data_IF_526654002883
#
_entry.id   IF_526654002883
#
_cell.length_a   1.000
_cell.length_b   1.000
_cell.length_c   1.000
_cell.angle_alpha   90.00
_cell.angle_beta   90.00
_cell.angle_gamma   90.00
#
_symmetry.space_group_name_H-M   'P 1'
#
loop_
_entity.id
_entity.type
_entity.pdbx_description
1 polymer ?
#
# COMPACT_ATOMS: atom_id res chain seq x y z
N UNK A 1 -23.69 1.29 -11.16
CA UNK A 1 -23.35 1.18 -9.34
C UNK A 1 -23.33 2.48 -9.12
N UNK A 2 -21.72 3.29 -9.71
CA UNK A 2 -21.49 4.68 -9.54
C UNK A 2 -22.59 6.05 -9.69
N UNK A 3 -23.03 5.65 -11.22
CA UNK A 3 -23.44 6.41 -11.75
C UNK A 3 -24.99 6.87 -11.08
N UNK A 4 -25.55 5.82 -10.63
CA UNK A 4 -27.11 5.73 -9.76
C UNK A 4 -26.74 6.46 -8.43
N UNK A 5 -25.57 5.89 -7.69
CA UNK A 5 -25.24 6.71 -6.50
C UNK A 5 -25.12 7.83 -6.52
N UNK A 6 -24.13 8.36 -7.69
CA UNK A 6 -24.18 10.12 -7.44
C UNK A 6 -25.68 10.94 -8.44
N UNK A 7 -26.47 9.85 -8.92
CA UNK A 7 -27.82 10.79 -9.11
C UNK A 7 -28.75 10.92 -8.25
N UNK A 8 -28.72 9.73 -6.91
CA UNK A 8 -29.56 9.31 -6.05
C UNK A 8 -28.97 10.80 -4.47
N UNK A 9 -27.81 11.07 -4.93
CA UNK A 9 -27.35 12.36 -4.37
C UNK A 9 -27.75 13.55 -4.48
N UNK A 10 -28.10 13.55 -5.33
CA UNK A 10 -28.89 14.98 -6.18
C UNK A 10 -27.85 16.19 -6.75
N UNK A 11 -26.60 15.40 -7.10
CA UNK A 11 -25.68 16.22 -8.41
C UNK A 11 -26.63 16.96 -8.90
N UNK A 12 -27.36 16.76 -9.50
CA UNK A 12 -28.09 17.10 -10.88
C UNK A 12 -27.31 16.71 -12.42
N UNK A 13 -28.18 17.03 -13.36
CA UNK A 13 -27.82 16.70 -14.33
C UNK A 13 -26.76 17.76 -15.08
N UNK A 14 -25.74 16.72 -15.54
CA UNK A 14 -24.23 17.64 -16.27
C UNK A 14 -23.55 17.98 -15.32
N UNK A 15 -23.62 18.06 -13.75
CA UNK A 15 -22.60 18.61 -12.63
C UNK A 15 -21.36 17.07 -12.46
N UNK A 16 -21.95 16.19 -12.64
CA UNK A 16 -21.02 14.83 -13.08
C UNK A 16 -21.22 14.16 -13.82
N UNK A 17 -20.27 13.47 -14.81
CA UNK A 17 -20.01 12.75 -15.95
C UNK A 17 -19.58 11.63 -15.76
N UNK A 18 -20.12 10.31 -15.42
CA UNK A 18 -19.32 9.13 -15.65
C UNK A 18 -18.75 8.49 -17.05
N UNK A 19 -17.78 8.10 -17.04
CA UNK A 19 -17.12 7.33 -18.53
C UNK A 19 -16.95 6.53 -18.10
N UNK A 20 -17.00 5.14 -18.62
CA UNK A 20 -17.06 3.82 -18.29
C UNK A 20 -16.19 3.14 -19.73
N UNK A 21 -14.92 2.86 -19.65
CA UNK A 21 -14.62 1.52 -20.93
C UNK A 21 -13.86 0.73 -20.55
N UNK A 22 -13.11 -0.10 -21.42
CA UNK A 22 -12.42 -1.25 -21.11
C UNK A 22 -10.66 -0.68 -20.71
N UNK A 23 -10.05 -1.37 -19.89
CA UNK A 23 -8.90 -1.16 -19.18
C UNK A 23 -7.91 -0.72 -20.40
N UNK A 24 -7.88 -1.67 -21.56
CA UNK A 24 -7.00 -1.37 -23.10
C UNK A 24 -7.25 0.25 -23.85
N UNK A 25 -8.82 0.24 -23.29
CA UNK A 25 -9.01 2.08 -24.04
C UNK A 25 -8.62 3.09 -23.17
N UNK A 26 -8.26 2.99 -21.53
CA UNK A 26 -7.82 3.72 -20.89
C UNK A 26 -6.86 5.08 -21.84
N UNK A 27 -5.63 4.80 -22.05
CA UNK A 27 -4.89 5.34 -22.49
C UNK A 27 -5.21 6.65 -23.73
N UNK A 28 -6.52 5.91 -25.12
CA UNK A 28 -7.06 6.82 -25.88
C UNK A 28 -7.85 7.36 -25.31
N UNK A 29 -8.72 7.28 -24.05
CA UNK A 29 -9.81 7.67 -23.71
C UNK A 29 -8.63 9.34 -22.82
N UNK A 30 -7.88 8.95 -22.00
CA UNK A 30 -7.36 9.73 -21.33
C UNK A 30 -6.79 10.88 -22.28
N UNK A 31 -5.83 10.59 -23.26
CA UNK A 31 -5.27 11.15 -24.37
C UNK A 31 -6.36 12.26 -24.65
N UNK A 32 -7.32 12.32 -25.29
CA UNK A 32 -8.91 13.04 -25.92
C UNK A 32 -9.12 13.52 -24.03
N UNK A 33 -8.98 13.40 -23.24
CA UNK A 33 -9.54 14.26 -22.24
C UNK A 33 -8.60 15.27 -21.96
N UNK A 34 -7.19 14.80 -22.08
CA UNK A 34 -6.34 16.19 -21.77
C UNK A 34 -5.94 17.13 -22.99
N UNK A 35 -6.73 16.58 -24.16
CA UNK A 35 -6.42 17.02 -25.49
C UNK A 35 -7.89 18.41 -25.81
N UNK A 36 -9.03 17.84 -25.06
CA UNK A 36 -10.29 18.53 -25.10
C UNK A 36 -9.69 19.66 -24.57
N UNK A 37 -10.46 20.99 -25.06
CA UNK A 37 -9.90 22.52 -24.93
C UNK A 37 -11.31 22.75 -23.19
N UNK A 38 -12.12 22.33 -23.41
CA UNK A 38 -13.42 22.15 -22.28
C UNK A 38 -12.65 21.37 -20.39
N UNK A 39 -11.86 20.73 -20.71
CA UNK A 39 -11.24 19.96 -19.85
C UNK A 39 -10.28 20.87 -18.84
N UNK A 40 -10.32 21.66 -18.08
CA UNK A 40 -9.73 22.65 -16.89
C UNK A 40 -8.49 21.88 -16.17
N UNK A 41 -9.27 20.42 -15.76
CA UNK A 41 -8.25 20.08 -14.93
C UNK A 41 -8.84 18.29 -15.11
N UNK A 42 -7.41 17.54 -15.26
CA UNK A 42 -7.59 15.87 -14.90
C UNK A 42 -7.15 15.68 -13.79
N UNK A 43 -7.64 14.81 -12.94
CA UNK A 43 -7.05 14.14 -11.69
C UNK A 43 -6.88 12.51 -11.82
N UNK A 44 -6.00 11.86 -11.66
CA UNK A 44 -5.61 10.46 -11.54
C UNK A 44 -6.11 9.83 -10.25
N UNK A 45 -6.82 9.02 -10.41
CA UNK A 45 -7.33 8.21 -8.74
C UNK A 45 -6.95 6.92 -9.13
N UNK A 46 -5.76 6.52 -9.53
CA UNK A 46 -5.08 4.94 -9.40
C UNK A 46 -5.35 3.69 -8.71
N UNK A 47 -6.71 4.00 -8.04
CA UNK A 47 -7.02 3.08 -6.84
C UNK A 47 -7.58 1.85 -7.10
N UNK A 48 -7.78 1.19 -8.20
CA UNK A 48 -8.76 0.02 -8.45
C UNK A 48 -7.91 -1.48 -7.95
N UNK A 49 -6.70 -1.51 -7.74
CA UNK A 49 -6.34 -2.55 -6.97
C UNK A 49 -4.88 -1.91 -6.22
N UNK A 50 -4.48 -1.09 -5.81
CA UNK A 50 -4.17 -0.05 -4.62
C UNK A 50 -4.85 -0.30 -3.29
N UNK A 51 -5.94 0.31 -3.59
CA UNK A 51 -7.63 0.59 -2.18
C UNK A 51 -7.73 -0.69 -1.94
N UNK A 52 -8.09 -1.96 -2.54
CA UNK A 52 -8.32 -2.99 -2.15
C UNK A 52 -7.36 -3.85 -1.34
N UNK A 53 -5.94 -3.71 -2.14
CA UNK A 53 -4.90 -4.50 -1.33
C UNK A 53 -4.34 -3.68 0.07
N UNK A 54 -4.32 -2.33 -0.38
CA UNK A 54 -4.44 -1.97 1.08
C UNK A 54 -5.16 -2.17 2.32
N UNK A 55 -6.03 -2.42 2.17
CA UNK A 55 -7.59 -2.17 3.32
C UNK A 55 -7.54 -3.45 3.55
N UNK A 56 -7.30 -4.70 2.63
CA UNK A 56 -6.78 -6.27 2.95
C UNK A 56 -5.44 -6.62 3.83
N UNK A 57 -4.45 -5.68 3.77
CA UNK A 57 -3.56 -5.97 4.54
C UNK A 57 -3.62 -5.10 5.86
N UNK A 58 -4.37 -4.01 5.99
CA UNK A 58 -4.91 -3.59 7.40
C UNK A 58 -6.16 -4.43 8.14
N UNK A 59 -6.15 -5.20 7.24
CA UNK A 59 -7.48 -6.11 8.17
C UNK A 59 -6.83 -7.02 8.80
N UNK A 60 -6.03 -7.90 8.14
CA UNK A 60 -5.06 -9.36 8.17
C UNK A 60 -4.64 -8.70 9.55
N UNK A 61 -3.82 -7.67 10.02
CA UNK A 61 -2.88 -7.33 11.15
C UNK A 61 -3.53 -5.99 11.98
N UNK A 62 -4.64 -5.37 11.93
CA UNK A 62 -5.22 -5.41 12.89
C UNK A 62 -5.00 -5.94 14.44
N UNK A 63 -4.63 -4.88 15.51
CA UNK A 63 -4.86 -3.74 16.02
C UNK A 63 -3.09 -3.40 15.41
N UNK A 64 -1.92 -4.48 14.89
CA UNK A 64 -0.82 -3.72 15.12
C UNK A 64 -0.30 -2.66 14.16
N UNK A 65 -1.40 -2.26 13.04
CA UNK A 65 -0.79 -1.44 12.07
C UNK A 65 -1.73 -0.14 12.14
N UNK A 66 -0.74 1.30 11.26
CA UNK A 66 -1.60 2.44 11.64
C UNK A 66 -2.09 2.65 9.95
N UNK A 67 -1.36 2.21 9.08
CA UNK A 67 -1.71 2.40 7.98
C UNK A 67 -0.84 1.70 6.88
N UNK A 68 -0.85 1.75 5.46
CA UNK A 68 0.15 0.83 4.65
C UNK A 68 -0.13 1.29 3.53
N UNK A 69 1.40 1.63 2.82
CA UNK A 69 1.84 2.48 1.54
C UNK A 69 1.99 0.93 0.54
N UNK A 70 1.37 1.20 -0.62
CA UNK A 70 2.00 0.20 -2.19
C UNK A 70 2.64 0.60 -2.07
N UNK A 71 3.84 -0.03 -2.67
CA UNK A 71 4.99 0.27 -3.71
C UNK A 71 5.23 -0.78 -5.09
N UNK A 72 5.61 -0.51 -6.00
CA UNK A 72 6.32 -1.34 -6.96
C UNK A 72 4.73 -1.98 -7.85
N UNK A 73 3.96 -0.60 -8.14
CA UNK A 73 3.44 -0.96 -9.35
C UNK A 73 3.24 -0.92 -10.35
N UNK A 74 4.84 -1.06 -11.08
CA UNK A 74 5.60 -0.52 -11.78
C UNK A 74 6.91 -1.64 -11.85
N UNK A 75 6.50 -2.57 -11.22
CA UNK A 75 7.74 -3.50 -10.69
C UNK A 75 7.24 -4.95 -11.01
N UNK A 76 7.96 -5.87 -11.31
CA UNK A 76 7.77 -7.20 -11.67
C UNK A 76 7.36 -7.89 -10.27
N UNK A 77 7.21 -7.34 -9.17
CA UNK A 77 6.62 -7.55 -7.69
C UNK A 77 5.72 -6.88 -7.20
N UNK A 78 4.85 -6.21 -6.42
CA UNK A 78 4.23 -5.48 -5.35
C UNK A 78 5.30 -5.81 -3.92
N UNK A 79 5.37 -4.58 -3.32
CA UNK A 79 6.02 -4.25 -1.81
C UNK A 79 4.99 -3.78 -1.08
N UNK A 80 5.26 -3.10 0.07
CA UNK A 80 4.12 -2.49 0.71
C UNK A 80 5.37 -1.93 1.91
N UNK A 81 5.02 -0.59 2.01
CA UNK A 81 5.79 0.05 3.61
C UNK A 81 4.64 0.12 4.72
N UNK A 82 5.00 -0.02 5.66
CA UNK A 82 3.37 -0.88 6.68
C UNK A 82 4.71 0.62 8.21
N UNK A 83 3.45 1.56 8.37
CA UNK A 83 3.72 2.03 9.46
C UNK A 83 3.12 1.37 10.75
N UNK A 84 3.68 0.99 11.81
CA UNK A 84 3.00 -0.12 13.06
C UNK A 84 2.70 1.04 13.84
N UNK A 85 1.56 0.60 14.44
CA UNK A 85 1.45 0.67 15.73
C UNK A 85 2.36 0.63 17.11
N UNK A 86 3.21 1.79 17.51
CA UNK A 86 4.40 0.96 18.33
C UNK A 86 3.84 0.47 19.42
N UNK A 87 2.76 1.20 20.28
CA UNK A 87 2.34 0.65 21.66
C UNK A 87 1.49 -1.31 21.37
N UNK A 88 1.01 -1.22 20.26
CA UNK A 88 0.59 -2.75 20.67
C UNK A 88 1.99 -3.72 20.00
N UNK A 89 2.53 -3.27 18.92
CA UNK A 89 3.71 -3.98 18.62
C UNK A 89 4.05 -3.98 19.45
N UNK A 90 4.75 -2.99 20.77
CA UNK A 90 6.08 -3.01 21.88
C UNK A 90 5.42 -4.33 23.13
N UNK A 91 3.68 -4.06 23.20
CA UNK A 91 2.79 -5.19 23.95
C UNK A 91 3.04 -6.67 23.40
N UNK A 92 3.38 -6.90 22.23
CA UNK A 92 3.34 -7.89 21.54
C UNK A 92 5.10 -8.50 21.78
N UNK A 93 5.56 -7.64 21.70
CA UNK A 93 7.05 -7.85 21.45
C UNK A 93 7.30 -7.85 23.63
N UNK A 94 6.78 -8.24 24.60
CA UNK A 94 7.24 -8.05 25.83
C UNK A 94 8.01 -6.83 26.07
N UNK A 95 8.28 -5.49 25.11
CA UNK A 95 9.20 -4.97 25.63
C UNK A 95 9.03 -3.51 26.71
N UNK A 96 10.34 -3.04 27.31
CA UNK A 96 9.21 -1.94 28.39
C UNK A 96 9.34 -0.96 27.15
N UNK A 97 8.92 0.37 28.26
CA UNK A 97 8.84 1.66 27.49
C UNK A 97 10.09 2.52 26.95
N UNK A 98 11.12 1.78 27.41
CA UNK A 98 12.28 2.29 27.18
C UNK A 98 13.12 1.68 25.72
N UNK A 99 12.08 0.26 24.91
CA UNK A 99 12.73 0.22 24.15
C UNK A 99 11.95 0.99 22.77
N UNK A 100 13.56 1.19 21.76
CA UNK A 100 12.86 1.75 20.96
C UNK A 100 12.22 1.42 19.61
N UNK A 101 11.78 1.63 18.94
CA UNK A 101 10.59 1.56 17.62
C UNK A 101 12.03 0.55 17.00
N UNK A 102 12.85 0.70 16.53
CA UNK A 102 13.65 -0.14 15.79
C UNK A 102 13.84 -1.51 16.23
N UNK A 103 14.26 -1.54 17.60
CA UNK A 103 13.98 -2.73 19.11
C UNK A 103 12.82 -3.95 18.78
N UNK A 104 11.82 -2.46 18.78
CA UNK A 104 10.15 -3.38 18.99
C UNK A 104 10.33 -4.27 17.76
N UNK A 105 10.12 -2.93 16.69
CA UNK A 105 10.38 -3.87 15.25
C UNK A 105 10.71 -4.86 14.44
N UNK A 106 11.94 -4.96 15.09
CA UNK A 106 12.75 -5.90 15.21
C UNK A 106 12.80 -7.63 15.94
N UNK A 107 11.62 -7.25 17.12
CA UNK A 107 11.68 -8.20 17.64
C UNK A 107 10.94 -9.47 16.79
N UNK A 108 11.35 -10.28 17.89
CA UNK A 108 10.98 -11.68 17.06
C UNK A 108 9.11 -12.20 17.05
N UNK A 109 8.37 -11.80 18.18
CA UNK A 109 7.21 -11.84 17.81
C UNK A 109 6.19 -11.10 16.80
N UNK A 110 7.01 -9.80 16.61
CA UNK A 110 6.33 -8.59 15.69
C UNK A 110 6.88 -9.29 14.17
N UNK A 111 8.07 -9.74 13.63
CA UNK A 111 8.42 -10.16 12.87
C UNK A 111 7.66 -11.14 12.54
N UNK A 112 7.98 -12.20 13.13
CA UNK A 112 6.75 -13.49 12.97
C UNK A 112 5.64 -13.28 12.65
N UNK A 113 4.48 -12.24 13.32
CA UNK A 113 3.13 -11.59 13.03
C UNK A 113 3.48 -10.97 11.80
N UNK A 114 3.95 -10.20 11.29
CA UNK A 114 4.24 -9.45 9.73
C UNK A 114 4.86 -10.53 8.84
N UNK A 115 5.60 -11.52 9.00
CA UNK A 115 5.68 -12.58 8.28
C UNK A 115 4.46 -13.66 7.54
N UNK A 116 3.53 -14.23 8.81
CA UNK A 116 2.57 -14.91 8.67
C UNK A 116 1.63 -13.90 8.24
N UNK A 117 1.62 -12.57 7.97
CA UNK A 117 0.52 -12.18 7.75
C UNK A 117 0.76 -12.02 6.07
N UNK A 118 1.80 -11.41 5.56
CA UNK A 118 2.45 -12.18 4.40
C UNK A 118 2.29 -13.25 3.62
N UNK A 119 2.45 -14.32 4.34
CA UNK A 119 2.00 -15.65 3.96
C UNK A 119 0.84 -15.50 3.35
N UNK A 120 -0.31 -15.57 4.56
CA UNK A 120 -1.64 -15.86 4.87
C UNK A 120 -2.13 -14.75 3.38
N UNK A 121 -1.38 -13.27 3.42
CA UNK A 121 -2.18 -12.98 2.31
C UNK A 121 -1.94 -13.71 0.53
N UNK A 122 -0.73 -13.82 0.29
CA UNK A 122 -0.12 -14.80 -0.56
C UNK A 122 -0.71 -15.75 -1.19
N UNK A 123 -1.57 -16.38 0.12
CA UNK A 123 -2.13 -17.83 -0.12
C UNK A 123 -3.22 -17.43 -1.15
N UNK A 124 -4.27 -16.78 -1.17
CA UNK A 124 -5.39 -16.60 -2.46
C UNK A 124 -4.72 -15.93 -3.75
N UNK A 125 -3.09 -15.51 -3.52
CA UNK A 125 -2.64 -14.70 -4.98
C UNK A 125 -2.68 -15.65 -6.11
N UNK A 126 -3.08 -15.38 -7.16
CA UNK A 126 -3.52 -15.95 -8.27
C UNK A 126 -2.58 -15.17 -9.39
N UNK A 127 -1.52 -14.60 -9.20
CA UNK A 127 -0.56 -13.63 -10.26
C UNK A 127 0.13 -13.03 -9.36
N UNK A 128 1.47 -12.55 -10.15
CA UNK A 128 2.46 -11.47 -9.99
C UNK A 128 1.65 -10.29 -9.60
N UNK A 129 0.21 -9.78 -9.86
CA UNK A 129 -0.05 -8.37 -9.67
C UNK A 129 -0.93 -8.59 -8.51
N UNK A 130 -1.24 -9.39 -7.85
CA UNK A 130 -1.56 -9.99 -6.44
C UNK A 130 -0.99 -10.54 -5.55
N UNK A 131 0.38 -10.77 -5.95
CA UNK A 131 1.24 -11.27 -4.95
C UNK A 131 2.38 -10.19 -4.14
N UNK A 132 2.68 -10.45 -3.20
CA UNK A 132 3.07 -8.73 -1.91
C UNK A 132 4.41 -9.72 -1.99
N UNK A 133 5.62 -9.49 -2.53
CA UNK A 133 6.89 -10.23 -2.28
C UNK A 133 7.76 -9.35 -0.96
N UNK A 134 7.29 -8.26 -0.57
CA UNK A 134 8.00 -8.01 0.07
C UNK A 134 7.71 -6.77 1.34
N UNK A 135 7.61 -6.27 2.57
CA UNK A 135 7.00 -5.67 3.35
C UNK A 135 8.15 -4.92 3.86
N UNK A 136 7.82 -3.41 4.43
CA UNK A 136 9.07 -3.26 5.75
C UNK A 136 8.23 -2.04 6.27
N UNK A 137 8.48 -2.34 7.90
CA UNK A 137 8.54 -1.83 8.72
C UNK A 137 8.77 -0.65 8.53
N UNK A 138 8.31 0.39 8.77
CA UNK A 138 8.81 2.08 8.83
C UNK A 138 8.62 2.53 10.47
N UNK A 139 10.47 3.06 10.75
CA UNK A 139 10.81 3.21 12.34
C UNK A 139 9.81 4.69 12.77
N UNK A 140 10.05 5.72 11.59
CA UNK A 140 9.66 6.84 11.41
C UNK A 140 8.30 7.20 10.90
N UNK A 141 7.34 7.75 12.59
CA UNK A 141 5.93 7.43 11.79
C UNK A 141 5.33 8.73 10.63
N UNK A 142 4.59 8.93 9.83
CA UNK A 142 3.93 9.47 8.96
C UNK A 142 4.48 11.25 9.51
N UNK A 143 4.68 11.85 8.52
CA UNK A 143 4.39 13.21 9.15
C UNK A 143 3.97 13.97 8.28
N UNK A 144 2.72 14.93 9.37
CA UNK A 144 2.24 16.04 8.83
C UNK A 144 2.88 17.11 8.04
N UNK A 145 3.85 17.62 8.92
CA UNK A 145 4.81 18.52 8.15
C UNK A 145 4.99 17.94 6.13
N UNK A 146 5.72 16.60 6.16
CA UNK A 146 6.03 15.93 4.82
C UNK A 146 4.37 16.11 4.04
N UNK A 147 3.16 16.16 4.88
CA UNK A 147 2.06 15.59 4.17
C UNK A 147 1.57 14.67 3.82
N UNK A 148 2.16 13.69 4.80
CA UNK A 148 2.09 11.98 4.68
C UNK A 148 1.08 11.59 4.92
N UNK A 149 0.58 12.10 6.14
CA UNK A 149 -0.82 11.99 6.77
C UNK A 149 -1.50 13.38 7.01
N UNK A 150 -3.33 13.14 6.59
CA UNK A 150 -3.51 14.25 7.07
C UNK A 150 -4.28 15.18 8.34
N UNK A 151 -4.92 15.87 8.46
CA UNK A 151 -5.70 16.36 9.94
C UNK A 151 -6.74 15.18 10.10
N UNK A 152 -7.31 14.80 9.30
CA UNK A 152 -7.56 13.52 9.69
C UNK A 152 -7.79 11.85 9.75
N UNK A 153 -6.10 12.48 9.61
CA UNK A 153 -5.79 10.81 10.15
C UNK A 153 -5.30 9.77 8.92
N UNK A 154 -5.39 10.20 7.52
CA UNK A 154 -5.66 9.61 6.13
C UNK A 154 -3.74 9.79 5.56
N UNK A 155 -3.42 8.87 5.10
CA UNK A 155 -2.40 8.42 4.55
C UNK A 155 -2.23 9.06 3.14
N UNK A 156 -1.53 10.23 2.66
CA UNK A 156 -1.40 10.35 1.38
C UNK A 156 0.05 9.60 0.74
N UNK A 157 -0.59 8.50 0.20
CA UNK A 157 0.74 7.29 -0.75
C UNK A 157 1.19 8.20 -1.33
N UNK A 158 0.97 9.57 -2.29
CA UNK A 158 2.13 9.69 -2.98
C UNK A 158 3.32 10.64 -2.61
N UNK A 159 2.50 11.05 -1.28
CA UNK A 159 3.74 12.42 -0.71
C UNK A 159 4.54 11.22 0.33
N UNK A 160 4.60 10.18 0.68
CA UNK A 160 4.63 8.68 1.20
C UNK A 160 5.89 8.13 0.52
N UNK A 161 5.16 7.78 -0.72
CA UNK A 161 6.32 7.62 -2.11
C UNK A 161 7.60 8.28 -2.68
N UNK A 162 7.22 9.96 -2.07
CA UNK A 162 7.52 10.64 -3.01
C UNK A 162 8.72 11.14 -1.87
N UNK A 163 8.54 11.20 -0.48
CA UNK A 163 9.80 12.15 0.47
C UNK A 163 10.47 10.41 0.97
N UNK A 164 9.68 9.02 0.94
CA UNK A 164 10.99 7.64 1.64
C UNK A 164 10.85 7.34 0.09
N UNK A 165 11.55 7.97 -1.15
CA UNK A 165 11.83 7.19 -2.41
C UNK A 165 13.34 6.22 -1.64
N UNK A 166 14.00 6.92 -0.88
CA UNK A 166 15.39 5.98 -0.71
C UNK A 166 14.76 4.67 0.02
N UNK A 167 14.03 4.58 0.66
CA UNK A 167 13.58 3.35 1.25
C UNK A 167 12.45 2.49 0.40
N UNK A 168 11.64 3.02 -0.41
CA UNK A 168 11.79 2.65 -1.65
C UNK A 168 12.43 1.63 -2.26
N UNK A 169 13.52 2.60 -3.16
CA UNK A 169 14.60 2.00 -3.66
C UNK A 169 15.62 0.50 -2.60
N UNK A 170 15.62 0.74 -1.29
CA UNK A 170 16.14 -0.20 -0.49
C UNK A 170 14.98 -1.43 -0.28
N UNK A 171 14.03 -1.07 -0.37
CA UNK A 171 12.92 -2.19 -0.40
C UNK A 171 13.16 -3.12 -1.58
N UNK A 172 13.84 -2.84 -2.75
CA UNK A 172 13.81 -3.29 -3.99
C UNK A 172 15.12 -4.18 -4.20
N UNK A 173 16.02 -3.23 -3.48
CA UNK A 173 17.21 -3.98 -3.96
C UNK A 173 17.84 -5.57 -3.08
N UNK A 174 18.58 -6.35 -4.04
CA UNK A 174 18.81 -7.67 -3.68
C UNK A 174 19.34 -8.75 -2.77
N UNK A 175 20.64 -7.51 -2.21
CA UNK A 175 21.33 -7.92 -1.35
C UNK A 175 21.19 -6.85 0.10
N UNK A 176 19.96 -6.87 0.69
CA UNK A 176 19.47 -6.71 2.31
C UNK A 176 19.21 -7.03 2.86
N UNK A 177 20.44 -7.83 3.63
CA UNK A 177 20.86 -8.65 4.89
C UNK A 177 20.73 -7.55 6.24
N UNK A 178 19.96 -7.47 6.66
CA UNK A 178 19.65 -6.20 7.88
C UNK A 178 18.92 -5.03 7.54
N UNK A 179 18.42 -5.03 5.84
CA UNK A 179 17.43 -3.88 5.86
C UNK A 179 15.99 -3.28 7.18
N UNK A 180 15.35 -4.11 7.68
CA UNK A 180 14.18 -4.17 7.87
C UNK A 180 13.14 -4.56 7.21
N UNK A 181 13.61 -5.66 6.17
CA UNK A 181 12.44 -6.18 4.70
C UNK A 181 12.21 -7.33 5.72
N UNK A 182 10.76 -7.65 5.12
CA UNK A 182 10.48 -8.76 5.73
C UNK A 182 9.97 -9.64 4.42
N UNK A 183 10.46 -10.46 3.84
CA UNK A 183 9.79 -11.00 2.43
C UNK A 183 9.52 -12.11 2.55
N UNK A 184 8.33 -12.50 1.33
CA UNK A 184 7.85 -13.34 1.18
C UNK A 184 8.75 -14.34 0.52
N UNK A 185 8.57 -16.15 1.08
CA UNK A 185 8.78 -17.25 0.65
C UNK A 185 8.16 -17.26 -0.68
N UNK A 186 8.74 -17.30 -1.46
CA UNK A 186 8.11 -18.12 -2.89
C UNK A 186 8.71 -19.43 -2.29
N UNK A 187 7.36 -20.65 -2.25
CA UNK A 187 7.45 -22.01 -2.39
C UNK A 187 7.75 -22.42 -3.96
N UNK A 188 9.00 -22.49 -4.68
CA UNK A 188 9.20 -23.23 -5.92
C UNK A 188 8.20 -24.69 -5.78
N UNK A 189 7.55 -24.78 -6.26
CA UNK A 189 7.03 -26.39 -6.63
C UNK A 189 7.87 -26.96 -6.95
N UNK A 190 7.74 -28.14 -6.20
CA UNK A 190 9.38 -29.17 -6.38
C UNK A 190 8.59 -29.46 -7.91
N UNK A 191 9.59 -29.45 -8.56
CA UNK A 191 10.12 -30.24 -9.63
C UNK A 191 9.85 -31.27 -9.96
N UNK A 192 8.68 -32.27 -9.77
CA UNK A 192 8.54 -33.55 -10.11
C UNK A 192 10.28 -34.10 -11.11
N UNK A 193 10.58 -34.53 -11.10
CA UNK A 193 11.85 -35.08 -11.82
C UNK A 193 11.16 -36.56 -12.58
#
# INVERSE_FOLDING_TARGET
MVRQALNEAGLGEGVVNVITHAPEDAPAIVERLIANPAVKRVNFTDSTRVGPMRARIISEVEPYVQDVVITGMNRDDVGAMIFPRLDTCRALAGLGSEATAQEVFNAPPVRELFSGVLARLNESATGSATFIARLRLLVQPPSLDRGEITDKGSINQRAVLQHRAELVEALYAEDSEGSGVIRARREVPARVL
#
